data_IF_207656255761
#
_entry.id   IF_207656255761
#
_cell.length_a   1.000
_cell.length_b   1.000
_cell.length_c   1.000
_cell.angle_alpha   90.00
_cell.angle_beta   90.00
_cell.angle_gamma   90.00
#
_symmetry.space_group_name_H-M   'P 1'
#
loop_
_entity.id
_entity.type
_entity.pdbx_description
1 polymer ?
#
# COMPACT_ATOMS: atom_id res chain seq x y z
N UNK A 1 -41.05 25.56 -3.67
CA UNK A 1 -39.95 24.68 -2.69
C UNK A 1 -38.59 25.05 -2.90
N UNK A 2 -38.40 26.16 -2.23
CA UNK A 2 -36.51 26.52 -2.08
C UNK A 2 -35.91 25.51 -1.69
N UNK A 3 -34.94 25.18 -2.85
CA UNK A 3 -33.84 24.18 -2.56
C UNK A 3 -32.84 24.62 -1.60
N UNK A 4 -32.11 24.37 -0.50
CA UNK A 4 -31.46 25.25 0.58
C UNK A 4 -30.27 24.33 0.08
N UNK A 5 -29.39 25.11 -0.43
CA UNK A 5 -27.83 24.95 -0.54
C UNK A 5 -27.10 25.01 0.42
N UNK A 6 -26.96 23.45 1.01
CA UNK A 6 -26.07 23.61 2.50
C UNK A 6 -24.44 23.74 1.60
N UNK A 7 -23.71 24.70 1.67
CA UNK A 7 -22.54 25.11 1.49
C UNK A 7 -21.54 24.64 3.01
N UNK A 8 -21.05 23.63 2.82
CA UNK A 8 -20.32 22.80 3.98
C UNK A 8 -19.54 23.58 3.57
N UNK A 9 -19.35 24.78 4.40
CA UNK A 9 -17.73 25.14 4.95
C UNK A 9 -15.98 24.17 4.82
N UNK A 10 -15.23 24.44 4.35
CA UNK A 10 -14.02 24.22 3.71
C UNK A 10 -13.19 23.60 4.97
N UNK A 11 -13.38 22.66 5.50
CA UNK A 11 -13.27 22.00 7.21
C UNK A 11 -11.70 22.17 7.00
N UNK A 12 -11.15 23.17 7.95
CA UNK A 12 -9.88 23.26 8.50
C UNK A 12 -9.27 22.31 8.55
N UNK A 13 -7.85 22.01 8.35
CA UNK A 13 -7.05 20.87 8.55
C UNK A 13 -6.52 21.36 10.18
N UNK A 14 -6.57 20.06 10.86
CA UNK A 14 -6.29 19.93 12.53
C UNK A 14 -4.94 19.97 12.65
N UNK A 15 -4.45 20.39 13.69
CA UNK A 15 -3.10 20.56 14.06
C UNK A 15 -3.00 19.07 14.87
N UNK A 16 -1.69 18.19 15.19
CA UNK A 16 -1.60 17.32 16.27
C UNK A 16 -1.93 17.11 17.60
N UNK A 17 -1.79 18.67 17.96
CA UNK A 17 -2.81 18.51 19.90
C UNK A 17 -4.41 18.54 19.55
N UNK A 18 -5.05 19.05 18.53
CA UNK A 18 -6.08 19.46 18.29
C UNK A 18 -6.87 17.81 18.10
N UNK A 19 -6.18 17.13 17.66
CA UNK A 19 -6.72 15.36 17.22
C UNK A 19 -6.14 14.47 18.35
N UNK A 20 -5.08 14.48 18.95
CA UNK A 20 -4.82 14.08 20.11
C UNK A 20 -5.75 14.58 21.23
N UNK A 21 -6.68 15.46 21.58
CA UNK A 21 -7.65 16.03 22.14
C UNK A 21 -9.21 15.09 21.64
N UNK A 22 -9.13 15.29 20.36
CA UNK A 22 -10.56 14.65 19.97
C UNK A 22 -10.62 13.20 19.69
N UNK A 23 -9.72 12.19 19.74
CA UNK A 23 -9.49 11.05 19.10
C UNK A 23 -9.45 10.86 21.18
N UNK A 24 -8.69 11.49 22.20
CA UNK A 24 -8.92 10.84 23.26
C UNK A 24 -7.65 10.23 23.38
N UNK A 25 -6.53 10.36 22.75
CA UNK A 25 -4.96 9.71 22.89
C UNK A 25 -4.07 10.49 23.26
N UNK A 26 -2.93 9.57 24.20
CA UNK A 26 -1.92 10.17 23.94
C UNK A 26 -0.92 11.23 22.73
N UNK A 27 -0.38 12.10 22.45
CA UNK A 27 0.63 12.55 21.67
C UNK A 27 1.49 11.33 21.14
N UNK A 28 2.29 10.83 21.84
CA UNK A 28 3.18 10.00 21.62
C UNK A 28 2.70 9.00 20.61
N UNK A 29 0.78 8.11 21.17
CA UNK A 29 0.35 6.86 20.22
C UNK A 29 0.10 7.74 19.19
N UNK A 30 -0.57 9.13 18.96
CA UNK A 30 -0.83 9.73 17.90
C UNK A 30 0.70 9.58 16.77
N UNK A 31 1.55 9.66 17.46
CA UNK A 31 2.60 9.88 16.50
C UNK A 31 3.52 8.71 16.24
N UNK A 32 2.68 7.51 16.55
CA UNK A 32 3.37 6.28 16.78
C UNK A 32 2.68 5.69 15.64
N UNK A 33 0.99 6.03 15.64
CA UNK A 33 0.31 5.92 14.45
C UNK A 33 0.21 6.26 13.53
N UNK A 34 0.53 7.76 13.51
CA UNK A 34 1.29 8.91 11.85
C UNK A 34 2.57 7.71 11.43
N UNK A 35 3.35 7.05 12.18
CA UNK A 35 4.41 6.69 11.75
C UNK A 35 4.08 4.98 10.71
N UNK A 36 3.15 4.47 11.39
CA UNK A 36 2.54 3.51 10.93
C UNK A 36 1.60 3.61 9.83
N UNK A 37 1.03 4.83 9.49
CA UNK A 37 0.47 4.76 8.41
C UNK A 37 0.98 5.20 7.50
N UNK A 38 1.79 6.28 7.39
CA UNK A 38 3.45 6.56 6.52
C UNK A 38 3.77 5.53 5.94
N UNK A 39 4.25 4.31 7.00
CA UNK A 39 5.10 2.93 6.05
C UNK A 39 4.39 2.24 5.59
N UNK A 40 2.75 2.50 5.31
CA UNK A 40 1.94 2.08 4.74
C UNK A 40 1.26 2.32 3.38
N UNK A 41 1.84 3.95 3.28
CA UNK A 41 1.81 4.44 2.30
C UNK A 41 0.58 5.62 2.64
N UNK A 42 0.47 6.13 3.49
CA UNK A 42 -0.76 6.93 3.73
C UNK A 42 -0.26 8.52 3.79
N UNK A 43 -0.11 9.63 3.02
CA UNK A 43 0.87 10.64 3.13
C UNK A 43 -0.19 11.85 4.10
N UNK A 44 0.57 12.25 4.88
CA UNK A 44 -0.47 13.68 5.72
C UNK A 44 0.34 14.69 5.13
N UNK A 45 -0.38 15.71 5.36
CA UNK A 45 0.02 16.88 4.98
C UNK A 45 0.36 17.19 6.31
N UNK A 46 2.05 18.45 4.94
CA UNK A 46 2.36 19.31 6.09
C UNK A 46 2.59 20.44 5.74
N UNK A 47 2.76 21.40 6.68
CA UNK A 47 2.94 23.30 7.07
C UNK A 47 4.15 22.66 8.09
N UNK A 48 5.09 24.24 7.20
CA UNK A 48 5.98 24.94 8.17
C UNK A 48 6.56 23.24 9.22
N UNK A 49 6.92 22.40 8.72
CA UNK A 49 7.68 20.99 8.81
C UNK A 49 6.43 20.70 10.06
N UNK A 50 5.18 20.72 10.15
CA UNK A 50 4.28 20.34 11.20
C UNK A 50 3.32 19.64 10.58
N UNK A 51 2.89 18.42 10.91
CA UNK A 51 1.88 17.77 10.42
C UNK A 51 0.82 18.48 10.33
N UNK A 52 -0.28 18.31 9.79
CA UNK A 52 -1.98 18.47 9.53
C UNK A 52 -2.57 17.49 9.70
N UNK A 53 -3.35 17.28 9.71
CA UNK A 53 -4.45 16.07 9.49
C UNK A 53 -5.96 16.56 9.35
N UNK A 54 -6.12 16.15 7.85
CA UNK A 54 -7.25 16.63 7.16
C UNK A 54 -8.77 15.32 7.98
N UNK A 55 -9.68 16.38 7.94
CA UNK A 55 -10.79 15.57 8.80
C UNK A 55 -10.80 14.20 8.07
N UNK A 56 -10.61 13.22 6.81
CA UNK A 56 -10.43 12.11 6.74
C UNK A 56 -9.70 11.24 7.70
N UNK A 57 -7.89 11.56 7.71
CA UNK A 57 -6.84 11.11 8.33
C UNK A 57 -7.41 10.96 9.89
N UNK A 58 -8.35 11.65 10.13
CA UNK A 58 -8.80 11.76 11.70
C UNK A 58 -10.02 10.47 11.80
N UNK A 59 -10.25 10.26 10.61
CA UNK A 59 -11.84 9.13 10.29
C UNK A 59 -10.96 8.03 10.70
N UNK A 60 -9.99 7.92 9.56
CA UNK A 60 -8.92 6.66 9.42
C UNK A 60 -8.31 6.02 10.62
N UNK A 61 -7.94 7.10 11.20
CA UNK A 61 -7.28 6.85 12.74
C UNK A 61 -8.34 6.14 13.83
N UNK A 62 -9.38 7.09 14.20
CA UNK A 62 -10.83 6.60 14.26
C UNK A 62 -11.01 5.11 14.37
N UNK A 63 -11.30 4.79 12.54
CA UNK A 63 -11.56 3.74 12.44
C UNK A 63 -10.50 2.57 13.02
N UNK A 64 -9.14 2.90 12.38
CA UNK A 64 -8.11 2.21 12.96
C UNK A 64 -8.00 1.25 14.66
N UNK A 65 -8.44 2.59 15.00
CA UNK A 65 -8.59 2.38 16.58
C UNK A 65 -9.72 1.47 17.47
N UNK A 66 -10.79 1.53 16.52
CA UNK A 66 -12.03 0.81 16.67
C UNK A 66 -11.84 -0.89 15.87
N UNK A 67 -10.77 -0.93 14.77
CA UNK A 67 -10.34 -1.98 14.75
C UNK A 67 -9.60 -3.36 15.35
N UNK A 68 -8.79 -2.17 15.97
CA UNK A 68 -8.03 -2.55 16.83
C UNK A 68 -8.69 -3.00 18.71
N UNK A 69 -9.45 -2.28 18.34
CA UNK A 69 -10.38 -2.51 19.65
C UNK A 69 -11.51 -3.80 19.83
N UNK A 70 -11.51 -4.47 18.28
CA UNK A 70 -12.34 -5.30 17.86
C UNK A 70 -11.64 -6.35 17.89
N UNK A 71 -10.32 -6.54 18.24
CA UNK A 71 -8.96 -7.54 17.96
C UNK A 71 -8.57 -8.10 16.62
N UNK A 72 -9.46 -7.04 16.07
CA UNK A 72 -8.10 -7.70 14.50
C UNK A 72 -6.80 -7.71 14.24
N UNK A 73 -5.94 -8.12 15.12
CA UNK A 73 -4.58 -7.98 15.55
C UNK A 73 -4.22 -6.92 15.76
N UNK A 74 -3.04 -7.06 14.89
CA UNK A 74 -1.92 -6.03 15.23
C UNK A 74 -2.26 -4.38 14.24
N UNK A 75 -1.38 -3.51 15.04
CA UNK A 75 -1.90 -2.47 14.74
C UNK A 75 -1.09 -2.20 13.05
N UNK A 76 -0.84 -2.16 12.33
CA UNK A 76 -0.06 -2.50 11.03
C UNK A 76 -1.08 -3.04 10.49
N UNK A 77 -1.51 -3.95 10.34
CA UNK A 77 -3.05 -5.09 9.43
C UNK A 77 -4.02 -4.56 10.02
N UNK A 78 -4.63 -3.59 10.98
CA UNK A 78 -5.76 -2.47 11.08
C UNK A 78 -5.48 -1.76 9.97
N UNK A 79 -4.11 -1.02 10.29
CA UNK A 79 -4.03 -0.07 9.06
C UNK A 79 -4.18 0.33 7.77
N UNK A 80 -3.69 -1.36 7.24
CA UNK A 80 -3.65 -1.70 5.87
C UNK A 80 -5.56 -2.04 5.70
N UNK A 81 -5.84 -2.24 6.29
CA UNK A 81 -7.18 -2.51 6.47
C UNK A 81 -7.67 -1.46 5.91
N UNK A 82 -7.95 -0.10 6.82
CA UNK A 82 -8.58 0.84 6.66
C UNK A 82 -7.95 1.62 5.37
N UNK A 83 -7.10 1.60 5.01
CA UNK A 83 -6.49 2.33 3.90
C UNK A 83 -7.11 1.56 2.62
N UNK A 84 -7.00 0.53 2.51
CA UNK A 84 -7.45 -0.55 1.75
C UNK A 84 -9.06 -0.11 1.09
N UNK A 85 -10.00 -0.18 2.57
CA UNK A 85 -11.52 0.14 2.46
C UNK A 85 -11.62 1.54 1.83
N UNK A 86 -10.37 2.65 2.38
CA UNK A 86 -10.89 3.82 1.92
C UNK A 86 -10.48 3.82 0.48
N UNK A 87 -8.93 3.35 -0.47
CA UNK A 87 -9.10 3.38 -1.14
C UNK A 87 -10.32 3.40 -2.35
N UNK A 88 -10.95 2.15 -1.91
CA UNK A 88 -11.94 1.44 -2.55
C UNK A 88 -13.21 2.39 -2.74
N UNK A 89 -13.58 3.19 -1.51
CA UNK A 89 -14.60 3.78 -1.45
C UNK A 89 -14.63 4.95 -2.10
N UNK A 90 -13.41 5.79 -2.38
CA UNK A 90 -12.97 6.99 -2.91
C UNK A 90 -12.73 6.71 -4.44
N UNK A 91 -12.83 5.93 -5.13
CA UNK A 91 -12.49 5.53 -6.69
C UNK A 91 -13.91 5.02 -6.63
N UNK A 92 -14.98 4.99 -6.04
CA UNK A 92 -16.42 4.55 -6.05
C UNK A 92 -17.35 6.02 -6.17
N UNK A 93 -16.62 7.61 -5.72
CA UNK A 93 -16.93 8.78 -5.38
C UNK A 93 -16.87 9.64 -6.44
N UNK A 94 -15.84 9.61 -7.05
CA UNK A 94 -14.86 10.46 -7.88
C UNK A 94 -15.34 10.35 -9.35
N UNK A 95 -16.03 9.69 -9.96
CA UNK A 95 -16.78 10.31 -10.98
C UNK A 95 -17.35 11.13 -11.73
N UNK A 96 -16.67 12.51 -11.24
CA UNK A 96 -17.55 13.78 -11.88
C UNK A 96 -16.67 14.86 -11.50
N UNK A 97 -16.20 15.57 -12.74
CA UNK A 97 -15.76 16.66 -13.04
C UNK A 97 -14.30 16.80 -13.86
N UNK A 98 -13.71 16.09 -14.94
CA UNK A 98 -12.71 17.02 -15.67
C UNK A 98 -11.49 17.97 -15.39
N UNK A 99 -10.63 17.13 -16.20
CA UNK A 99 -9.74 17.94 -17.43
C UNK A 99 -9.10 17.08 -17.76
N UNK A 100 -8.55 16.79 -18.99
CA UNK A 100 -7.83 16.40 -20.08
C UNK A 100 -6.44 16.31 -19.53
N UNK A 101 -4.93 15.41 -19.73
CA UNK A 101 -4.04 14.92 -20.63
C UNK A 101 -3.71 14.10 -20.46
N UNK A 102 -3.25 13.38 -21.99
CA UNK A 102 -3.20 11.85 -22.37
C UNK A 102 -1.95 11.21 -21.86
N UNK A 103 -2.08 10.08 -22.04
CA UNK A 103 -1.21 8.78 -22.46
C UNK A 103 -1.18 7.27 -22.33
N UNK A 104 -1.92 6.58 -22.76
CA UNK A 104 -1.55 5.16 -22.63
C UNK A 104 -2.01 4.40 -21.65
N UNK A 105 -3.33 3.60 -22.28
CA UNK A 105 -3.45 2.38 -23.11
C UNK A 105 -2.88 0.74 -21.82
N UNK A 106 -4.08 0.65 -20.95
CA UNK A 106 -5.25 -0.61 -21.22
C UNK A 106 -5.74 -1.07 -19.80
N UNK A 107 -7.26 -0.67 -19.90
CA UNK A 107 -8.42 -0.42 -19.19
C UNK A 107 -9.08 -1.95 -19.69
N UNK A 108 -8.94 -2.81 -19.16
CA UNK A 108 -10.01 -3.63 -19.09
C UNK A 108 -11.09 -3.75 -18.30
N UNK A 109 -11.99 -3.41 -18.68
CA UNK A 109 -13.35 -2.91 -18.62
C UNK A 109 -13.80 -4.02 -17.20
N UNK A 110 -14.38 -3.33 -15.95
CA UNK A 110 -14.67 -3.96 -14.85
C UNK A 110 -16.17 -3.67 -15.42
N UNK A 111 -17.06 -4.71 -15.66
CA UNK A 111 -18.61 -4.39 -16.08
C UNK A 111 -19.13 -4.51 -14.85
N UNK A 112 -19.60 -3.69 -13.58
CA UNK A 112 -20.90 -4.04 -12.88
C UNK A 112 -21.55 -4.59 -12.60
N UNK A 113 -21.30 -5.88 -11.92
CA UNK A 113 -22.83 -7.01 -11.45
C UNK A 113 -24.20 -6.28 -11.39
N UNK A 114 -25.30 -5.61 -12.66
CA UNK A 114 -26.22 -6.02 -11.83
C UNK A 114 -26.65 -7.49 -11.95
N UNK A 115 -27.66 -7.94 -10.68
CA UNK A 115 -28.50 -8.75 -10.68
C UNK A 115 -29.03 -9.23 -11.80
N UNK A 116 -28.46 -10.38 -12.50
CA UNK A 116 -29.23 -11.69 -12.91
C UNK A 116 -28.20 -12.65 -13.46
N UNK A 117 -27.26 -13.22 -13.16
CA UNK A 117 -26.55 -14.33 -13.94
C UNK A 117 -26.55 -15.68 -13.06
N UNK A 118 -27.35 -16.83 -13.82
CA UNK A 118 -27.23 -18.46 -13.25
C UNK A 118 -26.16 -18.82 -12.83
N UNK A 119 -26.18 -19.64 -11.68
CA UNK A 119 -25.15 -20.32 -11.35
C UNK A 119 -23.88 -20.29 -12.45
N UNK A 120 -24.21 -20.94 -13.41
CA UNK A 120 -23.66 -21.69 -14.35
C UNK A 120 -22.09 -20.58 -14.74
N UNK A 121 -22.64 -19.77 -14.82
CA UNK A 121 -21.82 -17.98 -15.16
C UNK A 121 -20.79 -18.02 -14.55
N UNK A 122 -20.90 -18.09 -13.03
CA UNK A 122 -19.68 -17.84 -11.72
C UNK A 122 -19.19 -18.83 -12.10
N UNK A 123 -19.32 -20.03 -12.01
CA UNK A 123 -18.39 -20.88 -12.51
C UNK A 123 -17.32 -21.27 -13.27
N UNK A 124 -17.68 -20.69 -14.66
CA UNK A 124 -16.79 -20.38 -15.59
C UNK A 124 -15.70 -19.49 -15.31
N UNK A 125 -16.56 -17.99 -14.43
CA UNK A 125 -15.33 -17.00 -14.72
C UNK A 125 -14.53 -17.44 -13.25
N UNK A 126 -15.12 -17.99 -12.51
CA UNK A 126 -14.43 -18.65 -11.57
C UNK A 126 -13.19 -19.46 -12.05
N UNK A 127 -13.34 -20.25 -13.45
CA UNK A 127 -12.31 -21.25 -14.07
C UNK A 127 -11.47 -20.31 -14.67
N UNK A 128 -11.98 -19.39 -15.07
CA UNK A 128 -11.30 -18.52 -15.65
C UNK A 128 -9.91 -17.93 -14.74
N UNK A 129 -10.62 -17.03 -14.04
CA UNK A 129 -9.76 -16.48 -12.54
C UNK A 129 -8.43 -17.77 -12.14
N UNK A 130 -8.58 -18.60 -12.06
CA UNK A 130 -8.51 -19.73 -12.14
C UNK A 130 -7.22 -19.97 -12.49
N UNK A 131 -7.30 -20.14 -14.20
CA UNK A 131 -6.52 -20.33 -14.79
C UNK A 131 -5.38 -19.05 -15.24
N UNK A 132 -6.21 -17.84 -14.80
CA UNK A 132 -5.18 -16.60 -14.88
C UNK A 132 -3.94 -16.28 -14.06
N UNK A 133 -4.45 -17.22 -12.36
CA UNK A 133 -4.03 -17.06 -11.31
C UNK A 133 -2.51 -18.04 -11.28
N UNK A 134 -2.74 -19.32 -12.04
CA UNK A 134 -1.46 -20.30 -12.59
C UNK A 134 -0.71 -19.49 -12.75
N UNK A 135 -1.54 -19.40 -14.44
CA UNK A 135 -0.24 -18.51 -14.85
C UNK A 135 0.88 -17.83 -14.44
N UNK A 136 -0.05 -16.72 -13.52
CA UNK A 136 0.70 -15.58 -12.51
C UNK A 136 1.53 -16.75 -11.82
N UNK A 137 1.49 -17.54 -11.20
CA UNK A 137 2.33 -18.40 -10.56
C UNK A 137 3.08 -19.19 -11.22
N UNK A 138 3.39 -19.73 -12.29
CA UNK A 138 4.14 -20.33 -13.13
C UNK A 138 5.17 -18.75 -13.28
N UNK A 139 4.61 -18.06 -13.63
CA UNK A 139 5.40 -17.22 -14.41
C UNK A 139 6.64 -16.33 -12.81
N UNK A 140 6.11 -16.15 -11.81
CA UNK A 140 6.65 -15.85 -10.15
C UNK A 140 7.36 -16.56 -10.10
N UNK A 141 7.35 -17.99 -10.28
CA UNK A 141 8.44 -19.44 -9.61
C UNK A 141 9.54 -19.20 -10.74
N UNK A 142 9.27 -19.20 -11.98
CA UNK A 142 10.13 -19.03 -12.96
C UNK A 142 11.06 -17.76 -12.43
N UNK A 143 10.70 -16.24 -12.57
CA UNK A 143 11.46 -14.63 -12.20
C UNK A 143 12.22 -15.47 -10.67
N UNK A 144 11.43 -15.77 -10.01
CA UNK A 144 12.62 -16.46 -9.21
C UNK A 144 13.56 -17.33 -9.13
N UNK A 145 13.26 -18.42 -9.82
CA UNK A 145 14.37 -19.70 -10.05
C UNK A 145 15.20 -18.42 -11.06
N UNK A 146 15.02 -17.65 -11.96
CA UNK A 146 16.08 -17.05 -12.66
C UNK A 146 16.88 -16.13 -11.66
N UNK A 147 16.32 -15.35 -11.03
CA UNK A 147 17.22 -14.65 -9.40
C UNK A 147 18.10 -15.46 -8.88
N UNK A 148 17.61 -16.42 -8.30
CA UNK A 148 18.79 -17.23 -7.67
C UNK A 148 19.57 -18.23 -8.50
N UNK A 149 19.85 -18.40 -9.82
CA UNK A 149 20.19 -18.75 -10.38
C UNK A 149 21.67 -17.96 -10.39
N UNK A 150 21.11 -16.99 -11.01
CA UNK A 150 21.67 -15.15 -11.06
C UNK A 150 22.35 -14.95 -9.80
N UNK A 151 21.87 -15.26 -8.87
CA UNK A 151 22.94 -15.02 -7.49
C UNK A 151 23.94 -16.27 -6.68
N UNK A 152 23.41 -17.62 -7.50
CA UNK A 152 24.57 -18.59 -7.39
C UNK A 152 26.04 -18.28 -8.63
N UNK A 153 25.53 -17.78 -9.42
CA UNK A 153 26.42 -17.74 -10.15
C UNK A 153 26.94 -16.78 -9.76
N UNK A 154 26.96 -15.14 -9.69
CA UNK A 154 27.51 -14.57 -9.01
C UNK A 154 28.16 -14.77 -7.39
N UNK A 155 27.68 -15.39 -6.45
CA UNK A 155 28.16 -15.86 -5.63
C UNK A 155 29.94 -16.29 -6.18
N UNK A 156 29.24 -17.36 -6.80
CA UNK A 156 30.50 -18.40 -7.30
C UNK A 156 32.06 -18.02 -8.12
N UNK A 157 31.48 -16.23 -8.75
CA UNK A 157 32.25 -15.51 -9.56
C UNK A 157 33.08 -15.14 -8.02
N UNK A 158 32.74 -14.29 -7.20
CA UNK A 158 32.88 -13.83 -6.02
C UNK A 158 33.75 -14.58 -5.28
N UNK A 159 33.48 -15.74 -5.27
CA UNK A 159 34.31 -17.04 -4.58
C UNK A 159 36.05 -17.22 -5.24
N UNK A 160 35.87 -17.48 -6.66
CA UNK A 160 36.69 -18.01 -7.56
C UNK A 160 37.94 -16.83 -7.51
N UNK A 161 37.24 -15.38 -7.41
CA UNK A 161 37.98 -14.34 -7.72
C UNK A 161 38.64 -14.13 -6.46
N UNK A 162 37.92 -14.16 -5.42
CA UNK A 162 38.74 -13.79 -3.84
C UNK A 162 39.95 -15.44 -3.89
N UNK A 163 39.56 -16.97 -4.31
CA UNK A 163 40.61 -17.51 -4.10
C UNK A 163 41.66 -17.43 -5.20
N UNK A 164 41.81 -16.69 -6.20
CA UNK A 164 42.61 -16.25 -7.00
C UNK A 164 43.83 -15.53 -6.13
N UNK A 165 42.94 -14.55 -5.94
CA UNK A 165 43.60 -13.46 -4.88
C UNK A 165 44.47 -13.77 -3.95
N UNK A 166 43.72 -14.83 -3.27
CA UNK A 166 44.56 -15.53 -1.88
C UNK A 166 45.87 -16.29 -2.81
N UNK A 167 45.51 -16.85 -3.48
CA UNK A 167 46.81 -17.70 -4.58
C UNK A 167 47.76 -16.88 -4.84
N UNK A 168 47.55 -16.00 -5.13
CA UNK A 168 48.61 -14.66 -5.88
C UNK A 168 49.21 -13.97 -4.09
N UNK A 169 49.13 -14.02 -3.40
CA UNK A 169 49.95 -13.43 -2.26
C UNK A 169 51.14 -14.71 -1.87
N UNK A 170 52.37 -14.33 -1.74
CA UNK A 170 53.40 -15.63 -1.37
C UNK A 170 53.53 -14.98 -0.09
N UNK A 171 53.62 -15.75 0.86
CA UNK A 171 53.41 -15.53 2.55
C UNK A 171 55.07 -14.52 2.71
N UNK A 172 56.30 -14.71 1.96
CA UNK A 172 57.49 -14.20 2.00
C UNK A 172 57.59 -12.73 1.24
N UNK A 173 56.30 -12.35 0.74
CA UNK A 173 55.87 -10.97 0.32
C UNK A 173 55.92 -9.76 0.93
N UNK A 174 55.48 -10.22 3.03
CA UNK A 174 54.89 -9.37 3.82
C UNK A 174 55.90 -9.25 4.59
N UNK A 175 57.13 -9.74 4.41
CA UNK A 175 58.42 -8.77 5.08
C UNK A 175 59.17 -8.48 4.19
N UNK A 176 58.99 -7.49 3.68
CA UNK A 176 59.87 -6.45 3.26
C UNK A 176 59.61 -5.28 2.97
#
# INVERSE_FOLDING_TARGET
MSQVISLQRPQRPLNSSDVAHKLNIPPSTLRTYTVQFRRLGHNFSKKNGRILYSTLDVKLLKQMMELHEQGFGTIPECVCNVVNVHHNVVNSSNNSEDTMDNVDDQNKQIKQPQDTSSPIDIANEIAKIKEEMEALQKYVDESIKKRDELLLQTLREVLETKQQKQKKKRWWQFWK
#
